data_IF_258341993856
#
_entry.id   IF_258341993856
#
_cell.length_a   1.000
_cell.length_b   1.000
_cell.length_c   1.000
_cell.angle_alpha   90.00
_cell.angle_beta   90.00
_cell.angle_gamma   90.00
#
_symmetry.space_group_name_H-M   'P 1'
#
loop_
_entity.id
_entity.type
_entity.pdbx_description
1 polymer ?
#
# COMPACT_ATOMS: atom_id res chain seq x y z
N UNK A 1 -20.35 88.38 -0.14
CA UNK A 1 -19.45 87.42 0.12
C UNK A 1 -19.68 86.09 0.10
N UNK A 2 -18.54 85.57 0.03
CA UNK A 2 -18.47 83.83 -0.48
C UNK A 2 -19.11 82.78 0.49
N UNK A 3 -19.36 81.94 0.13
CA UNK A 3 -19.02 80.59 0.49
C UNK A 3 -20.42 79.48 1.21
N UNK A 4 -20.37 78.67 0.29
CA UNK A 4 -20.66 77.23 0.91
C UNK A 4 -21.97 76.27 0.62
N UNK A 5 -22.68 75.38 0.32
CA UNK A 5 -22.30 74.53 0.30
C UNK A 5 -22.49 73.15 0.69
N UNK A 6 -23.42 72.35 -0.15
CA UNK A 6 -23.93 70.85 0.63
C UNK A 6 -25.17 70.08 -0.94
N UNK A 7 -24.60 69.44 -1.73
CA UNK A 7 -24.33 67.67 -1.63
C UNK A 7 -26.04 67.20 -0.98
N UNK A 8 -26.01 66.05 -1.91
CA UNK A 8 -27.43 64.89 -1.79
C UNK A 8 -28.30 64.66 -2.34
N UNK A 9 -28.99 64.18 -3.49
CA UNK A 9 -28.73 62.87 -3.91
C UNK A 9 -29.06 62.14 -4.95
N UNK A 10 -28.81 61.09 -5.44
CA UNK A 10 -28.90 60.63 -7.23
C UNK A 10 -30.39 59.61 -6.99
N UNK A 11 -30.98 59.41 -7.73
CA UNK A 11 -32.01 58.45 -8.17
C UNK A 11 -32.30 58.51 -9.32
N UNK A 12 -31.57 57.82 -10.29
CA UNK A 12 -32.06 57.59 -11.79
C UNK A 12 -31.71 56.33 -12.27
N UNK A 13 -33.33 55.85 -12.40
CA UNK A 13 -33.21 54.54 -13.24
C UNK A 13 -32.59 54.18 -14.44
N UNK A 14 -31.42 53.90 -14.65
CA UNK A 14 -30.94 53.53 -16.20
C UNK A 14 -31.00 51.52 -16.20
N UNK A 15 -31.87 51.64 -17.27
CA UNK A 15 -31.82 50.70 -17.94
C UNK A 15 -30.64 50.34 -18.50
N UNK A 16 -29.74 49.37 -18.37
CA UNK A 16 -28.77 49.50 -19.12
C UNK A 16 -29.14 47.80 -19.36
N UNK A 17 -29.72 47.92 -21.32
CA UNK A 17 -29.76 46.90 -22.13
C UNK A 17 -28.80 46.43 -22.37
N UNK A 18 -28.41 45.29 -21.71
CA UNK A 18 -27.69 44.19 -21.89
C UNK A 18 -28.13 44.01 -23.22
N UNK A 19 -27.22 44.11 -24.28
CA UNK A 19 -27.22 43.21 -25.83
C UNK A 19 -26.48 41.48 -25.32
N UNK A 20 -27.38 41.21 -25.06
CA UNK A 20 -26.53 39.82 -25.19
C UNK A 20 -25.84 39.50 -26.40
N UNK A 21 -24.68 39.56 -26.58
CA UNK A 21 -24.02 39.24 -27.82
C UNK A 21 -24.61 37.32 -28.27
N UNK A 22 -24.29 37.01 -29.13
CA UNK A 22 -25.17 35.93 -29.91
C UNK A 22 -24.48 34.86 -28.89
N UNK A 23 -24.65 34.37 -28.33
CA UNK A 23 -24.48 32.70 -27.85
C UNK A 23 -24.03 32.59 -29.24
N UNK A 24 -22.18 32.26 -29.36
CA UNK A 24 -22.13 31.37 -30.41
C UNK A 24 -22.45 29.90 -30.13
N UNK A 25 -23.52 29.21 -31.25
CA UNK A 25 -23.96 28.21 -31.03
C UNK A 25 -22.71 27.31 -30.84
N UNK A 26 -21.26 27.38 -31.27
CA UNK A 26 -20.33 26.64 -31.63
C UNK A 26 -19.49 26.97 -30.39
N UNK A 27 -19.94 26.05 -28.95
CA UNK A 27 -19.01 26.02 -28.44
C UNK A 27 -17.54 25.17 -28.63
N UNK A 28 -16.22 26.39 -28.82
CA UNK A 28 -15.03 25.27 -29.24
C UNK A 28 -15.13 24.10 -29.44
N UNK A 29 -14.68 23.33 -30.47
CA UNK A 29 -14.98 22.14 -30.56
C UNK A 29 -13.96 21.69 -29.54
N UNK A 30 -14.43 20.43 -29.32
CA UNK A 30 -13.56 19.41 -28.20
C UNK A 30 -12.71 19.56 -28.80
N UNK A 31 -11.42 19.77 -28.22
CA UNK A 31 -9.98 19.35 -28.47
C UNK A 31 -9.63 18.16 -27.90
N UNK A 32 -9.42 17.60 -29.04
CA UNK A 32 -8.94 16.39 -28.75
C UNK A 32 -7.35 16.62 -28.45
N UNK A 33 -6.75 16.38 -27.64
CA UNK A 33 -5.17 16.16 -27.11
C UNK A 33 -4.97 14.90 -26.69
N UNK A 34 -3.53 14.70 -27.87
CA UNK A 34 -2.88 13.35 -27.97
C UNK A 34 -2.31 13.53 -26.78
N UNK A 35 -2.17 12.52 -25.73
CA UNK A 35 -1.22 12.28 -24.76
C UNK A 35 -0.64 11.12 -25.16
N UNK A 36 0.81 11.38 -24.92
CA UNK A 36 1.98 10.20 -24.68
C UNK A 36 2.84 10.25 -23.71
N UNK A 37 2.71 8.76 -22.93
CA UNK A 37 3.32 8.17 -21.81
C UNK A 37 4.02 7.15 -22.35
N UNK A 38 5.40 7.30 -21.15
CA UNK A 38 6.12 5.94 -21.46
C UNK A 38 5.77 5.63 -19.93
N UNK A 39 6.02 3.83 -19.66
CA UNK A 39 5.86 3.34 -18.94
C UNK A 39 7.20 2.33 -18.40
N UNK A 40 8.07 2.13 -17.67
CA UNK A 40 9.11 1.22 -17.62
C UNK A 40 8.47 -0.14 -16.79
N UNK A 41 8.08 -1.47 -17.03
CA UNK A 41 8.18 -2.56 -16.51
C UNK A 41 9.65 -2.43 -15.95
N UNK A 42 9.63 -2.47 -14.45
CA UNK A 42 10.41 -2.56 -13.71
C UNK A 42 11.48 -3.59 -13.72
N UNK A 43 12.55 -3.96 -14.38
CA UNK A 43 13.54 -5.27 -14.36
C UNK A 43 13.40 -6.01 -13.02
N UNK A 44 13.41 -5.62 -12.04
CA UNK A 44 12.55 -5.98 -10.86
C UNK A 44 11.86 -6.27 -10.22
N UNK A 45 11.13 -6.78 -9.49
CA UNK A 45 9.83 -6.40 -8.86
C UNK A 45 10.02 -5.87 -7.70
N UNK A 46 9.32 -4.96 -7.14
CA UNK A 46 9.52 -4.78 -5.56
C UNK A 46 8.08 -5.12 -4.72
N UNK A 47 8.86 -5.04 -3.13
CA UNK A 47 7.90 -5.59 -2.57
C UNK A 47 8.08 -4.51 -0.93
N UNK A 48 7.20 -3.91 -0.36
CA UNK A 48 7.09 -3.65 0.72
C UNK A 48 6.51 -4.70 2.13
N UNK A 49 7.22 -5.27 2.47
CA UNK A 49 7.09 -6.00 4.12
C UNK A 49 6.75 -5.44 5.19
N UNK A 50 5.69 -5.24 5.17
CA UNK A 50 5.13 -4.76 6.73
C UNK A 50 5.15 -5.18 7.79
N UNK A 51 5.67 -5.77 8.85
CA UNK A 51 5.45 -6.24 10.18
C UNK A 51 5.01 -5.79 11.20
N UNK A 52 4.07 -6.43 11.54
CA UNK A 52 3.28 -5.96 12.90
C UNK A 52 3.77 -7.39 13.87
N UNK A 53 4.24 -6.46 14.84
CA UNK A 53 4.93 -7.39 16.28
C UNK A 53 4.11 -6.93 17.03
N UNK A 54 3.36 -7.97 17.79
CA UNK A 54 3.06 -7.97 19.14
C UNK A 54 3.97 -7.45 20.31
N UNK A 55 3.63 -6.69 20.95
CA UNK A 55 5.16 -5.83 22.05
C UNK A 55 4.41 -6.11 23.41
N UNK A 56 3.62 -7.16 23.37
CA UNK A 56 3.08 -7.97 24.88
C UNK A 56 4.65 -8.54 25.46
N UNK A 57 4.49 -8.61 26.50
CA UNK A 57 5.56 -8.86 27.46
C UNK A 57 5.39 -10.76 27.09
N UNK A 58 4.85 -11.60 27.10
CA UNK A 58 5.11 -12.81 26.14
C UNK A 58 6.10 -13.01 24.90
N UNK A 59 5.96 -11.81 24.23
CA UNK A 59 6.56 -11.88 23.06
C UNK A 59 7.91 -11.71 23.07
N UNK A 60 8.70 -11.45 24.14
CA UNK A 60 10.11 -11.07 24.46
C UNK A 60 11.18 -12.20 23.24
N UNK A 61 10.52 -13.30 23.76
CA UNK A 61 11.57 -14.85 23.56
C UNK A 61 11.57 -14.75 21.64
N UNK A 62 10.22 -14.81 21.25
CA UNK A 62 9.56 -14.90 19.73
C UNK A 62 10.52 -13.55 19.24
N UNK A 63 10.09 -12.26 19.24
CA UNK A 63 11.47 -10.87 18.87
C UNK A 63 12.40 -11.20 18.98
N UNK A 64 13.41 -11.82 19.86
CA UNK A 64 14.58 -12.39 19.66
C UNK A 64 14.71 -13.40 18.64
N UNK A 65 14.00 -14.91 18.62
CA UNK A 65 14.26 -15.65 17.27
C UNK A 65 14.12 -15.06 16.35
N UNK A 66 12.78 -13.65 15.80
CA UNK A 66 12.59 -13.41 14.42
C UNK A 66 13.64 -12.27 14.15
N UNK A 67 14.00 -11.43 15.15
CA UNK A 67 15.48 -10.99 14.96
C UNK A 67 17.12 -11.81 14.58
N UNK A 68 16.94 -12.95 14.60
CA UNK A 68 18.16 -13.80 14.45
C UNK A 68 17.75 -14.31 13.09
N UNK A 69 16.70 -14.63 12.64
CA UNK A 69 16.49 -15.25 11.14
C UNK A 69 16.12 -14.34 10.03
N UNK A 70 16.78 -12.55 10.05
CA UNK A 70 16.70 -11.78 9.03
C UNK A 70 17.42 -12.04 8.20
N UNK A 71 18.72 -12.85 8.44
CA UNK A 71 19.67 -12.88 7.69
C UNK A 71 19.24 -14.00 6.62
N UNK A 72 18.59 -14.80 6.66
CA UNK A 72 17.77 -15.78 5.83
C UNK A 72 16.80 -15.06 4.83
N UNK A 73 16.40 -13.95 5.27
CA UNK A 73 14.92 -13.53 4.65
C UNK A 73 15.84 -12.07 3.87
N UNK A 74 16.65 -11.84 3.90
CA UNK A 74 17.46 -11.14 3.40
C UNK A 74 18.33 -11.41 2.02
N UNK A 75 18.91 -12.28 2.50
CA UNK A 75 19.65 -12.93 1.29
C UNK A 75 18.31 -14.04 0.22
N UNK A 76 17.11 -14.31 0.67
CA UNK A 76 15.94 -15.07 -0.19
C UNK A 76 16.35 -13.79 -1.03
N UNK A 77 15.67 -12.70 -0.76
CA UNK A 77 15.26 -11.02 -1.64
C UNK A 77 16.28 -10.66 -1.86
N UNK A 78 17.56 -10.67 -1.86
CA UNK A 78 18.56 -10.85 -2.66
C UNK A 78 18.95 -11.19 -3.99
N UNK A 79 18.75 -12.73 -3.41
CA UNK A 79 18.74 -13.63 -4.63
C UNK A 79 18.07 -13.52 -5.61
N UNK A 80 16.80 -12.85 -5.28
CA UNK A 80 15.58 -13.13 -6.00
C UNK A 80 15.32 -11.70 -6.88
N UNK A 81 16.83 -10.84 -6.55
CA UNK A 81 16.77 -9.47 -7.31
C UNK A 81 15.27 -8.66 -7.19
N UNK A 82 14.66 -8.75 -5.85
CA UNK A 82 14.13 -7.94 -5.88
C UNK A 82 14.54 -6.66 -5.07
N UNK A 83 13.65 -5.40 -5.63
CA UNK A 83 13.51 -4.02 -4.94
C UNK A 83 12.75 -4.07 -3.69
N UNK A 84 13.34 -4.92 -2.32
CA UNK A 84 12.61 -4.55 -0.91
C UNK A 84 12.66 -3.41 -0.53
N UNK A 85 11.46 -2.80 0.90
CA UNK A 85 11.54 -2.44 1.51
C UNK A 85 11.00 -3.03 2.59
N UNK A 86 11.33 -3.20 3.76
CA UNK A 86 10.77 -3.59 5.45
C UNK A 86 10.64 -2.32 6.62
N UNK A 87 9.46 -2.54 6.89
CA UNK A 87 9.39 -1.63 7.83
C UNK A 87 8.43 -2.75 8.74
N UNK A 88 8.16 -2.25 10.25
CA UNK A 88 7.47 -2.96 11.66
C UNK A 88 7.01 -2.00 11.94
N UNK A 89 5.89 -2.75 13.07
CA UNK A 89 4.96 -1.80 13.87
C UNK A 89 4.52 -2.50 14.63
N UNK A 90 3.82 -2.29 15.95
CA UNK A 90 3.40 -3.00 17.11
C UNK A 90 1.93 -3.14 16.65
N UNK A 91 1.38 -4.15 17.63
CA UNK A 91 -0.29 -4.24 17.58
C UNK A 91 -1.02 -3.25 18.47
N UNK A 92 -0.43 -2.15 19.25
CA UNK A 92 -0.66 -1.30 19.95
C UNK A 92 -1.49 -0.30 19.37
N UNK A 93 -2.59 -0.03 19.93
CA UNK A 93 -3.43 1.22 19.66
C UNK A 93 -3.49 2.19 20.55
N UNK A 94 -2.23 2.14 21.33
CA UNK A 94 -2.22 3.32 22.98
C UNK A 94 -0.98 4.20 22.60
N UNK A 95 -1.23 5.23 22.71
CA UNK A 95 -0.31 6.43 22.68
C UNK A 95 0.23 7.32 21.43
N UNK A 96 0.99 8.33 21.52
CA UNK A 96 0.99 9.21 20.38
C UNK A 96 1.48 8.71 18.96
N UNK A 97 2.08 7.62 19.23
CA UNK A 97 2.80 6.84 18.00
C UNK A 97 2.69 5.70 16.99
N UNK A 98 1.19 5.70 17.25
CA UNK A 98 0.37 4.47 16.97
C UNK A 98 0.67 4.14 15.10
N UNK A 99 1.12 3.12 15.18
CA UNK A 99 1.16 3.21 13.87
C UNK A 99 2.44 3.89 12.98
N UNK A 100 3.27 4.57 13.74
CA UNK A 100 4.80 5.25 13.38
C UNK A 100 5.64 3.65 13.44
N UNK A 101 6.38 3.55 12.16
CA UNK A 101 7.21 2.56 12.01
C UNK A 101 8.14 2.75 12.77
N UNK A 102 8.73 1.29 13.35
CA UNK A 102 10.23 1.34 14.18
C UNK A 102 11.46 1.55 14.00
N UNK A 103 11.90 1.48 14.88
CA UNK A 103 13.70 1.26 14.01
C UNK A 103 14.07 2.66 13.67
N UNK A 104 15.36 2.98 13.98
CA UNK A 104 16.34 4.07 13.18
C UNK A 104 17.50 3.22 12.49
N UNK A 105 17.03 3.61 10.97
CA UNK A 105 16.18 3.98 10.01
C UNK A 105 14.51 3.22 10.25
N UNK A 106 13.92 3.60 10.03
CA UNK A 106 12.27 2.88 10.14
C UNK A 106 11.60 2.48 8.16
N UNK A 107 12.53 2.82 7.58
CA UNK A 107 12.31 1.39 6.38
C UNK A 107 13.67 1.00 6.12
N UNK A 108 13.86 -0.05 6.10
CA UNK A 108 15.47 -0.70 5.73
C UNK A 108 15.02 -1.58 4.53
N UNK A 109 16.34 -1.43 3.49
CA UNK A 109 16.37 -1.73 2.48
C UNK A 109 17.83 -2.33 2.08
N UNK A 110 17.97 -2.89 0.83
CA UNK A 110 18.97 -3.70 0.26
C UNK A 110 20.26 -2.74 0.62
N UNK A 111 20.57 -1.37 0.53
CA UNK A 111 21.50 -0.47 0.98
C UNK A 111 21.86 0.07 2.12
N UNK A 112 20.90 -1.09 3.16
CA UNK A 112 21.07 -0.27 4.77
C UNK A 112 22.49 -0.68 5.36
N UNK A 113 23.37 0.26 5.43
CA UNK A 113 24.19 -0.61 6.52
C UNK A 113 23.56 -0.77 7.93
N UNK A 114 24.63 -2.35 8.26
CA UNK A 114 24.19 -3.12 9.00
C UNK A 114 23.08 -3.87 9.31
N UNK A 115 22.27 -3.95 8.42
CA UNK A 115 20.79 -4.31 8.26
C UNK A 115 20.54 -5.39 9.13
N UNK A 116 21.00 -6.28 10.00
CA UNK A 116 20.78 -7.19 10.60
C UNK A 116 20.76 -7.15 11.47
N UNK A 117 21.51 -5.52 12.65
CA UNK A 117 20.93 -4.73 13.56
C UNK A 117 19.85 -3.79 13.00
N UNK A 118 19.83 -3.18 12.17
CA UNK A 118 18.50 -2.41 12.16
C UNK A 118 17.53 -2.91 11.94
N UNK A 119 17.13 -4.54 11.33
CA UNK A 119 16.14 -5.04 11.90
C UNK A 119 15.35 -5.51 13.27
N UNK A 120 16.63 -5.85 13.53
CA UNK A 120 16.65 -5.93 14.87
C UNK A 120 15.96 -5.06 16.23
N UNK A 121 16.40 -4.05 15.65
CA UNK A 121 15.58 -2.57 16.26
C UNK A 121 14.45 -2.39 16.13
N UNK A 122 13.98 -2.98 14.76
CA UNK A 122 12.53 -2.41 14.34
C UNK A 122 11.66 -3.91 14.81
N UNK A 123 12.25 -5.10 15.42
CA UNK A 123 11.33 -6.07 15.68
C UNK A 123 11.37 -6.33 16.76
N UNK A 124 12.52 -5.88 18.12
CA UNK A 124 12.54 -5.89 18.65
C UNK A 124 12.14 -4.42 19.78
N UNK A 125 10.58 -4.42 19.27
CA UNK A 125 10.69 -2.82 20.32
C UNK A 125 9.83 -2.96 21.81
N UNK A 126 10.71 -3.91 22.51
CA UNK A 126 10.29 -4.10 23.84
C UNK A 126 9.08 -5.14 23.95
N UNK A 127 8.95 -5.69 24.92
CA UNK A 127 7.92 -5.83 26.16
C UNK A 127 6.89 -5.36 26.62
N UNK A 128 6.68 -3.94 26.43
CA UNK A 128 5.80 -2.89 27.05
C UNK A 128 4.68 -2.62 26.29
N UNK A 129 3.97 -3.27 25.73
CA UNK A 129 3.05 -3.02 24.64
C UNK A 129 1.52 -3.17 25.84
N UNK A 130 0.35 -2.94 25.66
CA UNK A 130 -1.06 -3.43 26.02
C UNK A 130 -1.39 -4.47 25.69
N UNK A 131 -2.66 -4.91 26.56
CA UNK A 131 -3.13 -6.36 26.50
C UNK A 131 -3.76 -6.73 25.44
N UNK A 132 -4.07 -5.52 24.53
CA UNK A 132 -5.33 -5.38 23.73
C UNK A 132 -3.82 -5.65 22.19
N UNK A 133 -4.14 -6.58 21.57
CA UNK A 133 -3.18 -6.66 20.30
C UNK A 133 -4.35 -6.68 18.93
N UNK A 134 -4.09 -5.00 18.26
CA UNK A 134 -5.17 -5.04 17.80
C UNK A 134 -4.43 -4.67 16.25
N UNK A 135 -3.34 -5.97 15.88
CA UNK A 135 -2.24 -5.90 14.52
C UNK A 135 -2.99 -5.53 13.47
N UNK A 136 -4.92 -6.01 12.83
CA UNK A 136 -5.15 -5.41 11.71
C UNK A 136 -5.36 -3.91 11.84
N UNK A 137 -5.71 -3.55 13.25
CA UNK A 137 -6.04 -2.09 13.07
C UNK A 137 -4.73 -0.98 12.95
N UNK A 138 -3.62 -1.57 13.93
CA UNK A 138 -2.54 -0.93 13.24
C UNK A 138 -2.00 -1.16 11.91
N UNK A 139 -2.06 -2.30 11.63
CA UNK A 139 -1.75 -2.27 9.78
C UNK A 139 -2.37 -1.00 9.52
N UNK A 140 -3.35 -1.24 9.33
CA UNK A 140 -4.56 -0.06 8.78
C UNK A 140 -3.84 1.32 8.46
N UNK A 141 -3.45 1.47 10.43
CA UNK A 141 -2.82 3.27 10.54
C UNK A 141 -1.69 3.72 9.89
N UNK A 142 -0.87 2.14 9.94
CA UNK A 142 0.71 2.53 9.49
C UNK A 142 0.49 2.58 7.92
N UNK A 143 -0.28 1.94 7.39
CA UNK A 143 -0.64 2.46 5.50
C UNK A 143 -0.66 3.90 4.90
N UNK A 144 -1.75 4.41 6.48
CA UNK A 144 -2.51 5.59 6.14
C UNK A 144 -1.60 6.42 6.26
N UNK A 145 -0.32 6.38 7.37
CA UNK A 145 0.81 7.47 8.04
C UNK A 145 1.38 7.58 6.56
N UNK A 146 2.02 6.64 5.63
CA UNK A 146 2.88 6.19 4.79
C UNK A 146 2.99 7.31 3.53
N UNK A 147 1.85 8.21 3.33
CA UNK A 147 1.51 9.24 2.87
C UNK A 147 2.44 10.32 2.89
N UNK A 148 2.66 11.30 1.36
CA UNK A 148 3.65 12.27 1.75
C UNK A 148 3.78 13.16 2.69
N UNK A 149 4.55 13.63 3.36
CA UNK A 149 4.53 13.87 5.05
C UNK A 149 4.39 13.28 5.89
N UNK A 150 4.13 12.07 5.70
CA UNK A 150 3.32 11.50 7.18
C UNK A 150 4.86 11.03 8.03
N UNK A 151 4.66 10.67 8.98
CA UNK A 151 5.85 9.71 9.65
C UNK A 151 6.19 8.21 9.06
N UNK A 152 5.58 7.79 7.81
CA UNK A 152 5.86 6.60 7.76
C UNK A 152 6.13 7.11 6.18
N UNK A 153 5.85 8.20 5.42
CA UNK A 153 6.40 8.47 4.43
C UNK A 153 7.76 7.97 3.95
N UNK A 154 6.86 7.61 2.72
CA UNK A 154 8.46 6.49 1.48
C UNK A 154 8.41 4.96 1.97
N UNK A 155 7.53 4.49 2.78
CA UNK A 155 7.08 2.76 2.96
C UNK A 155 6.25 2.22 1.81
N UNK A 156 5.09 2.93 1.60
CA UNK A 156 3.97 2.38 0.88
C UNK A 156 4.06 2.82 -0.24
N UNK A 157 4.87 1.66 -1.54
CA UNK A 157 5.74 2.21 -2.96
C UNK A 157 4.10 2.55 -4.04
N UNK A 158 4.02 2.84 -4.81
CA UNK A 158 2.98 2.54 -5.89
C UNK A 158 3.03 1.76 -6.89
N UNK A 159 4.25 1.32 -6.91
CA UNK A 159 4.96 0.43 -8.36
C UNK A 159 5.64 -1.00 -6.98
N UNK A 160 5.02 -0.90 -5.98
CA UNK A 160 5.21 -2.43 -5.19
C UNK A 160 4.07 -3.31 -4.57
N UNK A 161 4.18 -4.55 -4.54
CA UNK A 161 3.58 -5.36 -3.79
C UNK A 161 3.59 -5.42 -2.13
N UNK A 162 2.18 -4.65 -2.07
CA UNK A 162 2.88 -5.10 -0.32
C UNK A 162 2.45 -6.26 0.40
N UNK A 163 2.87 -6.96 1.45
CA UNK A 163 2.83 -8.14 2.06
C UNK A 163 3.07 -7.27 3.39
N UNK A 164 1.70 -8.07 3.92
CA UNK A 164 1.55 -7.74 5.81
C UNK A 164 1.56 -8.85 6.32
N UNK A 165 2.97 -8.68 7.65
CA UNK A 165 3.11 -10.34 8.22
C UNK A 165 3.16 -10.33 9.25
N UNK A 166 2.29 -10.67 9.94
CA UNK A 166 1.37 -10.70 11.61
C UNK A 166 2.45 -11.49 12.36
N UNK A 167 2.80 -10.76 13.32
CA UNK A 167 3.64 -11.89 14.64
C UNK A 167 3.27 -11.69 15.88
N UNK A 168 2.06 -12.68 16.44
CA UNK A 168 1.67 -12.76 17.59
C UNK A 168 1.44 -13.38 18.21
N UNK A 169 1.66 -14.09 19.67
CA UNK A 169 0.67 -14.96 20.29
C UNK A 169 -0.33 -15.79 20.65
N UNK A 170 -1.45 -14.20 20.31
CA UNK A 170 -2.87 -14.36 20.56
C UNK A 170 -3.48 -14.12 18.69
N UNK A 171 -4.86 -13.94 19.23
CA UNK A 171 -5.98 -13.80 17.78
C UNK A 171 -6.27 -12.21 18.19
N UNK A 172 -5.93 -11.87 16.95
CA UNK A 172 -6.52 -10.37 17.08
C UNK A 172 -7.62 -9.78 17.80
N UNK A 173 -7.64 -8.36 17.87
CA UNK A 173 -8.55 -7.60 18.91
C UNK A 173 -8.83 -6.43 18.82
N UNK A 174 -9.24 -6.05 17.39
CA UNK A 174 -9.29 -4.81 16.25
C UNK A 174 -10.15 -4.39 16.44
N UNK A 175 -11.29 -5.33 17.15
CA UNK A 175 -13.02 -4.61 17.04
C UNK A 175 -13.32 -3.25 17.54
N UNK A 176 -12.69 -3.07 18.40
CA UNK A 176 -12.61 -1.24 19.10
C UNK A 176 -12.59 -0.38 17.78
N UNK A 177 -11.76 -0.60 16.65
CA UNK A 177 -11.26 0.36 15.79
C UNK A 177 -11.81 -0.13 14.28
N UNK A 178 -11.50 -1.09 13.90
CA UNK A 178 -12.18 -1.72 12.80
C UNK A 178 -13.80 -2.34 12.69
N UNK A 179 -14.47 -2.53 14.09
CA UNK A 179 -16.16 -2.37 13.89
C UNK A 179 -16.24 -4.18 14.11
N UNK A 180 -17.45 -3.98 13.97
CA UNK A 180 -17.84 -5.78 14.15
C UNK A 180 -16.90 -6.73 13.14
N UNK A 181 -16.81 -6.29 12.27
CA UNK A 181 -16.25 -7.37 11.28
C UNK A 181 -15.02 -6.88 10.66
N UNK A 182 -13.90 -6.51 12.15
CA UNK A 182 -12.88 -7.06 11.67
C UNK A 182 -11.71 -6.87 10.72
N UNK A 183 -11.67 -8.41 9.75
CA UNK A 183 -11.37 -9.10 9.28
C UNK A 183 -11.67 -8.80 8.07
N UNK A 184 -13.29 -8.66 7.31
CA UNK A 184 -13.46 -7.97 6.72
C UNK A 184 -13.16 -6.52 6.40
N UNK A 185 -13.17 -5.59 7.38
CA UNK A 185 -12.42 -4.31 6.86
C UNK A 185 -11.02 -4.35 6.86
N UNK A 186 -10.05 -5.33 7.41
CA UNK A 186 -8.53 -4.93 6.47
C UNK A 186 -8.39 -5.58 5.11
N UNK A 187 -9.76 -6.96 4.95
CA UNK A 187 -9.29 -7.44 3.48
C UNK A 187 -10.00 -5.71 2.29
N UNK A 188 -11.01 -5.20 3.08
CA UNK A 188 -11.18 -4.00 2.09
C UNK A 188 -10.31 -3.01 1.84
N UNK A 189 -9.38 -2.63 3.05
CA UNK A 189 -8.48 -2.34 3.11
C UNK A 189 -6.82 -2.91 1.88
N UNK A 190 -6.94 -4.00 1.73
CA UNK A 190 -6.25 -4.72 0.83
C UNK A 190 -6.50 -4.59 -0.30
N UNK A 191 -8.04 -4.99 -0.45
CA UNK A 191 -8.27 -4.66 -1.51
C UNK A 191 -8.49 -3.35 -2.17
N UNK A 192 -8.56 -2.51 -1.43
CA UNK A 192 -7.95 -0.87 -2.16
C UNK A 192 -6.93 -0.90 -2.15
N UNK A 193 -6.22 -1.57 -1.42
CA UNK A 193 -4.52 -1.70 -2.27
C UNK A 193 -4.14 -2.06 -3.80
N UNK A 194 -4.84 -3.53 -4.16
CA UNK A 194 -4.72 -3.60 -5.27
C UNK A 194 -5.47 -3.12 -6.21
N UNK A 195 -6.23 -2.04 -5.84
CA UNK A 195 -7.50 -1.11 -6.88
C UNK A 195 -6.08 0.24 -6.52
N UNK A 196 -4.98 0.29 -5.79
CA UNK A 196 -4.05 1.69 -5.80
C UNK A 196 -3.42 1.10 -7.11
N UNK A 197 -2.31 0.07 -6.51
CA UNK A 197 -1.51 -0.74 -7.19
C UNK A 197 -1.39 -1.34 -8.52
N UNK A 198 -2.42 -2.34 -8.39
CA UNK A 198 -2.57 -3.17 -9.40
C UNK A 198 -1.84 -4.24 -9.56
N UNK A 199 -1.03 -4.43 -8.06
CA UNK A 199 -0.26 -5.64 -7.56
C UNK A 199 -1.16 -6.48 -6.57
N UNK A 200 -0.88 -7.79 -5.83
CA UNK A 200 -1.20 -8.18 -5.00
C UNK A 200 -0.78 -7.55 -4.15
N UNK A 201 -1.99 -7.61 -2.83
CA UNK A 201 -1.90 -7.25 -1.66
C UNK A 201 -1.98 -9.08 -0.46
N UNK A 202 -1.06 -8.62 0.13
CA UNK A 202 -0.94 -10.39 0.79
C UNK A 202 -0.68 -10.36 1.69
N UNK A 203 -1.44 -11.25 2.86
CA UNK A 203 -1.27 -10.91 4.81
C UNK A 203 -0.47 -12.73 5.05
N UNK A 204 0.26 -12.59 5.58
CA UNK A 204 1.07 -14.07 6.29
C UNK A 204 1.07 -13.40 7.70
N UNK A 205 1.25 -14.92 8.52
CA UNK A 205 1.15 -15.08 9.60
C UNK A 205 1.99 -15.48 10.72
N UNK A 206 2.63 -15.55 11.64
CA UNK A 206 3.60 -16.24 12.23
C UNK A 206 2.40 -15.97 13.94
N UNK A 207 1.86 -17.24 13.83
CA UNK A 207 0.77 -17.72 15.27
C UNK A 207 0.62 -18.70 15.90
N UNK A 208 -0.10 -18.65 16.71
CA UNK A 208 -0.75 -20.10 17.13
C UNK A 208 -1.87 -20.56 16.23
N UNK A 209 -1.13 -21.64 15.71
CA UNK A 209 -2.23 -22.21 14.71
C UNK A 209 -3.50 -22.62 14.88
N UNK A 210 -4.64 -22.52 14.16
CA UNK A 210 -6.16 -22.76 14.25
C UNK A 210 -6.09 -24.42 14.48
N UNK A 211 -7.02 -24.91 14.74
CA UNK A 211 -7.99 -24.63 16.10
C UNK A 211 -7.32 -24.08 17.42
N UNK A 212 -6.04 -24.53 17.66
CA UNK A 212 -5.77 -24.77 18.90
C UNK A 212 -4.73 -24.10 20.14
N UNK A 213 -3.83 -23.24 18.60
CA UNK A 213 -3.19 -22.99 18.73
C UNK A 213 -1.49 -23.78 19.10
N UNK A 214 -0.69 -23.36 20.13
CA UNK A 214 0.47 -23.97 20.30
C UNK A 214 1.19 -23.82 21.35
N UNK A 215 1.98 -24.71 21.83
CA UNK A 215 2.88 -24.64 22.72
C UNK A 215 4.24 -25.24 22.96
N UNK A 216 5.32 -24.75 23.09
CA UNK A 216 6.64 -25.42 23.06
C UNK A 216 6.95 -25.18 24.30
N UNK A 217 8.49 -25.41 24.33
CA UNK A 217 9.91 -25.06 25.34
C UNK A 217 10.22 -23.74 25.45
N UNK A 218 9.56 -22.84 24.85
CA UNK A 218 9.72 -21.43 24.83
C UNK A 218 8.44 -20.28 24.94
N UNK A 219 7.01 -21.01 24.63
CA UNK A 219 5.87 -20.37 24.69
C UNK A 219 4.66 -20.59 24.38
N UNK A 220 3.72 -20.63 24.79
CA UNK A 220 2.23 -20.64 24.40
C UNK A 220 1.51 -19.74 23.81
N UNK A 221 0.98 -19.76 22.23
CA UNK A 221 -0.21 -18.99 21.73
C UNK A 221 -1.24 -19.99 22.34
N UNK A 222 -2.19 -19.16 21.91
CA UNK A 222 -3.67 -19.21 21.69
C UNK A 222 -3.93 -19.43 20.11
N UNK A 223 -4.96 -19.63 19.57
CA UNK A 223 -5.14 -19.67 18.02
C UNK A 223 -5.51 -18.79 17.87
N UNK A 224 -4.84 -18.23 16.20
CA UNK A 224 -5.15 -16.94 16.03
C UNK A 224 -6.01 -17.03 14.72
N UNK A 225 -7.35 -17.01 15.02
CA UNK A 225 -8.57 -17.25 13.96
C UNK A 225 -8.58 -16.37 13.17
N UNK A 226 -8.44 -15.04 13.26
CA UNK A 226 -8.87 -13.81 12.19
C UNK A 226 -7.56 -13.52 11.81
N UNK A 227 -6.46 -13.96 11.96
CA UNK A 227 -4.97 -14.01 11.15
C UNK A 227 -5.07 -14.95 10.22
N UNK A 228 -5.54 -16.15 10.37
CA UNK A 228 -5.83 -16.96 9.59
C UNK A 228 -6.76 -16.99 8.55
N UNK A 229 -8.11 -16.83 8.65
CA UNK A 229 -8.92 -15.92 8.07
C UNK A 229 -8.08 -14.92 7.11
N UNK A 230 -7.39 -14.20 7.20
CA UNK A 230 -7.13 -12.56 6.20
C UNK A 230 -5.86 -13.81 5.64
N UNK A 231 -5.52 -14.65 6.56
CA UNK A 231 -3.97 -15.17 5.45
C UNK A 231 -4.72 -16.20 4.06
N UNK A 232 -5.96 -16.80 4.59
CA UNK A 232 -6.22 -17.98 3.52
C UNK A 232 -6.96 -16.87 2.69
N UNK A 233 -7.74 -15.72 2.85
CA UNK A 233 -8.27 -15.33 2.02
C UNK A 233 -7.31 -14.54 0.82
N UNK A 234 -6.33 -13.84 1.32
CA UNK A 234 -4.87 -13.51 0.52
C UNK A 234 -3.90 -14.30 0.10
N UNK A 235 -4.02 -15.67 0.11
CA UNK A 235 -2.72 -16.49 -0.42
C UNK A 235 -1.67 -16.48 0.44
N UNK A 236 -1.62 -16.12 1.26
CA UNK A 236 -0.76 -15.68 2.26
C UNK A 236 0.01 -17.39 3.12
N UNK A 237 0.97 -17.10 3.92
CA UNK A 237 1.27 -18.31 5.00
C UNK A 237 1.18 -18.35 5.86
N UNK A 238 0.97 -19.23 6.95
CA UNK A 238 0.80 -19.26 8.12
C UNK A 238 1.60 -20.43 8.85
N UNK A 239 2.29 -19.74 9.66
CA UNK A 239 3.95 -20.91 10.28
C UNK A 239 3.41 -20.44 11.92
N UNK A 240 3.28 -21.55 12.67
CA UNK A 240 3.48 -21.95 13.83
C UNK A 240 4.55 -21.05 14.80
N UNK A 241 4.48 -20.25 15.40
CA UNK A 241 5.19 -19.12 16.74
C UNK A 241 6.10 -19.89 17.82
N UNK A 242 5.60 -21.03 17.47
CA UNK A 242 6.23 -22.07 18.51
C UNK A 242 7.43 -22.93 17.86
N UNK A 243 7.38 -23.17 16.69
CA UNK A 243 8.51 -23.26 16.12
C UNK A 243 10.01 -22.58 16.26
N UNK A 244 10.85 -23.14 16.14
CA UNK A 244 12.02 -22.63 16.08
C UNK A 244 12.97 -22.21 15.09
N UNK A 245 12.47 -22.37 13.78
CA UNK A 245 13.16 -22.45 12.44
C UNK A 245 12.26 -21.26 12.12
N UNK A 246 11.97 -20.36 11.59
CA UNK A 246 11.15 -19.11 10.69
C UNK A 246 11.34 -19.06 9.55
N UNK A 247 12.78 -19.77 8.71
CA UNK A 247 13.11 -19.98 7.59
C UNK A 247 11.77 -20.33 6.56
N UNK A 248 11.23 -21.64 6.78
CA UNK A 248 9.83 -21.83 5.80
C UNK A 248 9.09 -20.75 5.69
N UNK A 249 8.78 -19.92 6.77
CA UNK A 249 7.46 -18.62 6.59
C UNK A 249 8.80 -17.51 5.59
N UNK A 250 9.53 -18.02 5.97
CA UNK A 250 10.24 -16.35 5.06
C UNK A 250 11.21 -16.88 3.55
N UNK A 251 11.24 -18.08 3.56
CA UNK A 251 11.08 -19.01 1.67
C UNK A 251 9.67 -18.67 1.34
N UNK A 252 8.48 -18.90 2.18
CA UNK A 252 7.42 -18.11 1.39
C UNK A 252 7.01 -17.15 1.45
N UNK A 253 7.23 -16.08 2.01
CA UNK A 253 7.07 -14.45 1.84
C UNK A 253 8.29 -14.31 0.85
N UNK A 254 9.30 -14.74 0.76
CA UNK A 254 9.92 -14.53 -0.38
C UNK A 254 9.49 -14.75 -1.98
N UNK A 255 9.18 -15.80 -1.75
CA UNK A 255 8.06 -16.49 -3.12
C UNK A 255 7.28 -15.80 -3.82
N UNK A 256 6.67 -15.52 -2.71
CA UNK A 256 5.48 -14.58 -2.90
C UNK A 256 5.62 -13.38 -3.27
N UNK A 257 6.31 -12.64 -2.73
CA UNK A 257 6.50 -11.22 -3.35
C UNK A 257 6.99 -11.10 -4.68
N UNK A 258 7.34 -12.13 -5.94
CA UNK A 258 7.91 -12.05 -6.71
C UNK A 258 6.43 -11.92 -7.91
N UNK A 259 6.14 -10.79 -7.82
CA UNK A 259 4.94 -10.36 -8.43
C UNK A 259 5.16 -9.05 -9.59
N UNK A 260 5.30 -9.43 -10.94
CA UNK A 260 5.37 -7.80 -11.86
C UNK A 260 3.85 -7.17 -12.06
N UNK A 261 3.74 -5.70 -12.39
CA UNK A 261 2.98 -4.88 -12.60
C UNK A 261 2.30 -5.52 -14.18
N UNK A 262 1.34 -5.34 -13.26
CA UNK A 262 0.15 -5.23 -14.31
C UNK A 262 -0.80 -4.72 -14.86
N UNK A 263 -1.08 -3.41 -14.26
CA UNK A 263 -1.94 -2.42 -13.93
C UNK A 263 -1.01 -0.76 -14.22
N UNK A 264 -1.02 -0.58 -14.92
CA UNK A 264 -0.20 1.44 -15.38
C UNK A 264 -1.09 2.52 -15.40
N UNK A 265 -1.04 3.39 -14.28
CA UNK A 265 -1.91 4.23 -14.16
C UNK A 265 -1.70 5.73 -15.05
N UNK A 266 -2.79 6.10 -16.06
CA UNK A 266 -2.27 7.18 -16.92
C UNK A 266 -2.47 8.08 -16.18
N UNK A 267 -1.95 9.29 -16.76
CA UNK A 267 -2.22 10.83 -16.51
C UNK A 267 -3.83 11.17 -16.36
N UNK A 268 -4.08 10.95 -17.48
CA UNK A 268 -6.07 11.51 -17.80
C UNK A 268 -6.58 10.09 -18.37
N UNK A 269 -7.71 9.94 -18.20
CA UNK A 269 -9.10 9.11 -18.53
C UNK A 269 -8.74 9.72 -19.92
N UNK A 270 -8.42 8.23 -20.99
CA UNK A 270 -8.18 8.12 -21.89
C UNK A 270 -9.80 7.96 -22.58
N UNK A 271 -10.29 8.39 -24.16
CA UNK A 271 -11.12 8.13 -24.86
C UNK A 271 -10.91 6.51 -25.12
N UNK A 272 -12.02 5.50 -24.77
CA UNK A 272 -11.41 4.25 -24.84
C UNK A 272 -11.28 3.71 -26.06
N UNK A 273 -11.72 3.86 -27.28
CA UNK A 273 -10.95 3.50 -28.55
C UNK A 273 -9.83 4.13 -29.07
N UNK A 274 -9.05 4.93 -28.85
CA UNK A 274 -7.77 6.04 -28.68
C UNK A 274 -7.07 5.58 -28.32
N UNK A 275 -6.77 4.81 -27.52
CA UNK A 275 -5.21 3.81 -26.79
C UNK A 275 -4.35 3.05 -28.10
N UNK A 276 -3.48 3.35 -27.47
CA UNK A 276 -2.89 2.58 -28.52
C UNK A 276 -1.67 2.25 -27.62
N UNK A 277 -0.91 0.91 -27.84
CA UNK A 277 0.61 0.48 -26.86
C UNK A 277 1.28 0.22 -27.76
N UNK A 278 2.87 0.59 -27.57
CA UNK A 278 3.83 -0.48 -28.36
C UNK A 278 4.94 -0.62 -27.36
N UNK A 279 5.90 -1.36 -27.56
CA UNK A 279 7.22 -1.89 -27.33
C UNK A 279 8.19 -2.06 -28.63
N UNK A 280 9.13 -1.13 -28.32
CA UNK A 280 10.30 -1.67 -29.35
C UNK A 280 9.89 -1.10 -30.42
N UNK A 281 8.80 0.02 -30.38
CA UNK A 281 8.10 0.23 -32.11
C UNK A 281 6.78 -0.97 -32.35
N UNK A 282 7.04 -2.21 -31.99
CA UNK A 282 5.95 -2.91 -32.22
C UNK A 282 4.63 -2.57 -31.58
N UNK A 283 3.36 -2.94 -31.79
CA UNK A 283 2.02 -2.23 -31.34
C UNK A 283 1.36 -3.24 -30.83
N UNK A 284 1.02 -3.42 -29.30
CA UNK A 284 0.72 -4.57 -28.62
C UNK A 284 -0.93 -4.17 -28.88
N UNK A 285 -1.57 -5.24 -29.69
CA UNK A 285 -2.97 -5.02 -30.10
C UNK A 285 -3.91 -5.91 -29.09
N UNK A 286 -3.45 -6.52 -28.01
CA UNK A 286 -4.47 -7.15 -27.09
C UNK A 286 -3.48 -8.13 -26.07
N UNK A 287 -4.56 -8.38 -25.15
CA UNK A 287 -3.87 -8.88 -23.71
C UNK A 287 -3.69 -7.65 -22.70
N UNK A 288 -4.40 -6.91 -23.00
CA UNK A 288 -4.69 -5.32 -22.18
C UNK A 288 -6.04 -4.93 -22.06
N UNK A 289 -6.83 -4.44 -21.16
CA UNK A 289 -7.76 -3.61 -20.99
C UNK A 289 -7.79 -2.17 -20.31
N UNK A 290 -8.80 -1.83 -20.28
CA UNK A 290 -9.26 -0.44 -19.85
C UNK A 290 -9.86 -0.45 -18.43
N UNK A 291 -8.84 -0.06 -17.19
CA UNK A 291 -10.06 -0.07 -15.69
C UNK A 291 -11.00 0.93 -15.96
N UNK A 292 -12.56 0.83 -15.59
CA UNK A 292 -13.10 1.26 -15.92
C UNK A 292 -13.74 2.24 -14.64
N UNK A 293 -13.14 1.77 -13.19
CA UNK A 293 -13.31 2.70 -12.55
C UNK A 293 -11.58 3.99 -12.07
N UNK A 294 -10.88 3.88 -12.48
CA UNK A 294 -9.38 4.72 -12.52
C UNK A 294 -8.79 5.00 -14.26
N UNK A 295 -8.06 5.70 -14.63
CA UNK A 295 -7.90 5.96 -15.70
C UNK A 295 -6.16 5.25 -15.78
N UNK A 296 -6.43 3.69 -15.77
CA UNK A 296 -5.52 2.69 -15.89
C UNK A 296 -5.64 1.68 -17.52
N UNK A 297 -4.14 1.42 -17.86
CA UNK A 297 -4.39 0.07 -18.30
C UNK A 297 -3.82 -1.16 -17.31
N UNK A 298 -4.58 -2.74 -17.98
CA UNK A 298 -4.29 -3.78 -16.94
C UNK A 298 -4.04 -4.94 -18.11
N UNK A 299 -2.89 -5.33 -18.03
CA UNK A 299 -2.82 -6.61 -18.81
C UNK A 299 -2.91 -7.89 -18.10
N UNK A 300 -3.08 -8.77 -18.80
CA UNK A 300 -3.97 -9.91 -18.51
C UNK A 300 -2.34 -10.86 -17.90
N UNK A 301 -1.46 -10.87 -18.57
CA UNK A 301 -0.18 -11.34 -18.38
C UNK A 301 0.89 -9.74 -17.99
N UNK A 302 1.66 -9.64 -16.98
CA UNK A 302 2.14 -8.79 -16.73
C UNK A 302 3.61 -8.61 -17.95
N UNK A 303 3.92 -7.51 -18.14
CA UNK A 303 4.40 -7.49 -19.39
C UNK A 303 6.49 -7.40 -18.89
N UNK A 304 7.16 -8.32 -20.08
CA UNK A 304 8.20 -8.79 -19.67
C UNK A 304 9.44 -7.03 -18.68
N UNK A 305 10.11 -8.01 -17.59
CA UNK A 305 10.96 -7.18 -17.22
C UNK A 305 11.95 -6.25 -18.07
N UNK A 306 12.10 -5.07 -17.64
CA UNK A 306 12.94 -4.35 -18.61
C UNK A 306 12.00 -3.14 -20.12
N UNK A 307 10.57 -3.88 -19.94
CA UNK A 307 9.94 -4.11 -21.67
C UNK A 307 9.42 -2.10 -21.31
N UNK A 308 9.39 -1.14 -22.43
CA UNK A 308 9.10 0.12 -22.28
C UNK A 308 8.37 0.30 -22.90
N UNK A 309 6.76 0.71 -22.31
CA UNK A 309 5.21 0.67 -22.71
C UNK A 309 5.03 2.00 -23.35
N UNK A 310 5.19 2.44 -24.71
CA UNK A 310 4.88 3.37 -25.06
C UNK A 310 3.76 3.85 -25.24
N UNK A 311 2.59 4.44 -24.84
CA UNK A 311 0.99 4.55 -24.98
C UNK A 311 1.14 6.21 -24.91
N UNK A 312 -0.08 5.66 -26.07
CA UNK A 312 -0.85 7.13 -26.62
C UNK A 312 -1.75 7.22 -26.79
N UNK A 313 -2.78 7.68 -26.74
CA UNK A 313 -4.27 8.38 -26.42
C UNK A 313 -4.64 9.67 -26.42
N UNK A 314 -6.26 9.44 -26.63
CA UNK A 314 -6.80 11.16 -26.96
C UNK A 314 -7.25 11.06 -25.59
N UNK A 315 -7.75 12.71 -25.48
CA UNK A 315 -8.29 12.81 -24.30
C UNK A 315 -9.34 14.21 -24.57
N UNK A 316 -10.60 14.68 -24.52
CA UNK A 316 -11.46 15.52 -24.79
C UNK A 316 -11.88 15.77 -23.25
N UNK A 317 -11.75 17.23 -23.77
CA UNK A 317 -12.24 18.23 -22.17
C UNK A 317 -13.86 18.10 -22.42
N UNK A 318 -14.57 17.06 -22.70
CA UNK A 318 -16.22 17.01 -22.57
C UNK A 318 -16.17 16.84 -20.73
N UNK A 319 -16.60 17.72 -20.23
CA UNK A 319 -16.84 17.65 -19.26
C UNK A 319 -18.05 16.76 -18.36
#
# INVERSE_FOLDING_TARGET
>A
MHRIGAVVMISAVGCLEFRLDPIDPEGEPAREVLVEEAFLQSPLPRVDLLFVIDDTASMAQEQSALAADFEALADQLDEAAIAWQVGAVTTSMEGEAVGWLQGSPWILTPDTPDREAAFAAMVQPGASGNAQEAGLAVAGEALALAGPGGPNAGFRRPDAVLHVVFVSDADDQSDPWLGAEPVQAFLDLLEGEIARTGLPARASAVVGLPPSGCTSATGTAQPALRYAEVVAATGGAQVSICETDFAPLLAELGAASITYQRRFVLRERPEPDSVRIASGGAEIVGGWSLEPAIPAIVFDVAPEPGTILDVSYLVSNEG
#
